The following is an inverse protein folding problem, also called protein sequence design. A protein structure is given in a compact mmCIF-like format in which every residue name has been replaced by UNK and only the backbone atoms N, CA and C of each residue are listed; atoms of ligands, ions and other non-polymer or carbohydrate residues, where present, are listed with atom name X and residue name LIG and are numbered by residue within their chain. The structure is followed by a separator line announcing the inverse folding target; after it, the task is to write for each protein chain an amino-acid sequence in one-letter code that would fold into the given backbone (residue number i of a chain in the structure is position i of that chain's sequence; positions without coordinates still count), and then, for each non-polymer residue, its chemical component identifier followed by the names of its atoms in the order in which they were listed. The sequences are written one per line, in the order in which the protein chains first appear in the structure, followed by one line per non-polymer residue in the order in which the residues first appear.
data_IF_425792407711
#
_entry.id   IF_425792407711
#
_cell.length_a   1.000
_cell.length_b   1.000
_cell.length_c   1.000
_cell.angle_alpha   90.00
_cell.angle_beta   90.00
_cell.angle_gamma   90.00
#
_symmetry.space_group_name_H-M   'P 1'
#
loop_
_entity.id
_entity.type
_entity.pdbx_description
1 polymer ?
#
# COMPACT_ATOMS: atom_id res chain seq x y z
N UNK A 1 -5.00 -60.93 -62.09
CA UNK A 1 -3.37 -60.16 -62.09
C UNK A 1 -3.40 -58.81 -61.42
N UNK A 2 -2.24 -57.79 -61.73
CA UNK A 2 -2.33 -56.76 -61.16
C UNK A 2 -1.97 -56.11 -62.43
N UNK A 3 -2.71 -54.63 -62.53
CA UNK A 3 -2.58 -54.27 -63.52
C UNK A 3 -2.39 -52.65 -63.25
N UNK A 4 -1.70 -52.21 -64.44
CA UNK A 4 -0.92 -50.42 -64.15
C UNK A 4 -2.26 -50.07 -65.16
N UNK A 5 -2.58 -48.57 -65.15
CA UNK A 5 -3.40 -47.80 -65.95
C UNK A 5 -2.85 -46.44 -65.72
N UNK A 6 -2.64 -45.53 -66.93
CA UNK A 6 -2.07 -44.59 -66.90
C UNK A 6 -3.26 -43.28 -67.23
N UNK A 7 -3.50 -42.33 -66.46
CA UNK A 7 -4.33 -41.57 -66.37
C UNK A 7 -4.07 -39.75 -67.03
N UNK A 8 -2.83 -39.96 -67.40
CA UNK A 8 -2.29 -38.26 -68.14
C UNK A 8 -1.20 -38.78 -68.63
N UNK A 9 -0.89 -37.81 -69.61
CA UNK A 9 -0.15 -37.43 -70.69
C UNK A 9 -0.40 -38.43 -72.01
N UNK A 10 0.22 -38.64 -72.62
CA UNK A 10 0.60 -39.50 -73.76
C UNK A 10 0.11 -40.85 -73.93
N UNK A 11 0.48 -41.36 -72.54
CA UNK A 11 -0.41 -42.98 -72.40
C UNK A 11 -1.48 -42.41 -71.49
N UNK A 12 -2.33 -42.31 -71.87
CA UNK A 12 -3.54 -41.88 -71.23
C UNK A 12 -4.60 -42.95 -71.15
N UNK A 13 -4.95 -43.86 -70.89
CA UNK A 13 -6.05 -45.05 -71.06
C UNK A 13 -5.06 -46.62 -71.35
N UNK A 14 -3.68 -46.18 -71.58
CA UNK A 14 -2.80 -47.31 -71.56
C UNK A 14 -3.07 -48.40 -70.17
N UNK A 15 -3.01 -49.44 -70.43
CA UNK A 15 -2.99 -50.45 -69.49
C UNK A 15 -2.05 -51.70 -69.99
N UNK A 16 -1.18 -51.99 -68.74
CA UNK A 16 -0.46 -53.38 -68.84
C UNK A 16 0.15 -54.31 -67.66
N UNK A 17 -0.29 -55.12 -68.08
CA UNK A 17 -0.36 -56.47 -67.26
C UNK A 17 1.79 -56.26 -66.44
N UNK A 18 0.91 -56.46 -64.62
CA UNK A 18 2.37 -56.43 -63.74
C UNK A 18 2.86 -58.44 -64.01
N UNK A 19 3.33 -59.06 -64.16
CA UNK A 19 3.29 -60.09 -63.78
C UNK A 19 4.60 -60.52 -63.11
N UNK A 20 6.09 -59.98 -63.55
CA UNK A 20 7.05 -59.92 -62.63
C UNK A 20 7.44 -58.78 -62.29
N UNK A 21 8.32 -57.79 -63.11
CA UNK A 21 8.41 -56.86 -63.29
C UNK A 21 7.97 -55.74 -64.07
N UNK A 22 8.02 -54.18 -63.97
CA UNK A 22 7.82 -53.87 -65.38
C UNK A 22 8.85 -52.18 -65.23
N UNK A 23 9.20 -51.98 -66.05
CA UNK A 23 10.77 -50.89 -66.31
C UNK A 23 9.87 -49.99 -67.40
N UNK A 24 10.34 -48.35 -66.68
CA UNK A 24 9.57 -47.12 -66.99
C UNK A 24 10.87 -46.60 -67.30
N UNK A 25 11.17 -46.38 -68.65
CA UNK A 25 12.80 -45.08 -68.82
C UNK A 25 12.01 -44.50 -69.08
N UNK A 26 12.91 -42.82 -68.77
CA UNK A 26 13.14 -41.62 -69.81
C UNK A 26 14.10 -41.86 -70.96
N UNK A 27 14.78 -43.04 -70.79
CA UNK A 27 16.24 -43.18 -71.98
C UNK A 27 15.43 -43.38 -73.24
N UNK A 28 15.74 -42.63 -74.35
CA UNK A 28 15.55 -43.46 -75.54
C UNK A 28 15.70 -44.40 -75.97
N UNK A 29 17.07 -44.93 -75.35
CA UNK A 29 17.59 -46.47 -75.70
C UNK A 29 16.98 -47.74 -74.05
N UNK A 30 16.92 -48.37 -74.15
CA UNK A 30 16.91 -49.65 -73.23
C UNK A 30 17.21 -50.79 -73.49
N UNK A 31 18.21 -51.31 -72.57
CA UNK A 31 18.86 -52.37 -72.68
C UNK A 31 17.97 -53.52 -72.62
N UNK A 32 17.13 -53.35 -71.98
CA UNK A 32 15.94 -54.00 -71.31
C UNK A 32 14.60 -54.05 -72.64
N UNK A 33 14.47 -55.47 -73.49
CA UNK A 33 13.62 -55.27 -74.54
C UNK A 33 12.25 -54.97 -73.91
N UNK A 34 11.59 -55.23 -72.75
CA UNK A 34 10.12 -55.31 -72.03
C UNK A 34 10.25 -53.93 -71.39
N UNK A 35 10.81 -52.59 -71.74
CA UNK A 35 11.08 -52.02 -70.82
C UNK A 35 10.27 -50.78 -71.68
N UNK A 36 8.82 -50.02 -70.79
CA UNK A 36 8.00 -48.76 -71.69
C UNK A 36 9.27 -47.64 -71.83
N UNK A 37 10.01 -46.95 -72.92
CA UNK A 37 10.65 -46.06 -73.31
C UNK A 37 9.51 -45.23 -73.04
N UNK A 38 9.92 -44.20 -72.32
CA UNK A 38 8.82 -42.52 -72.24
C UNK A 38 9.69 -41.73 -72.41
N UNK A 39 10.22 -40.96 -73.63
CA UNK A 39 11.07 -40.10 -73.20
C UNK A 39 10.48 -38.59 -72.72
N UNK A 40 9.78 -38.40 -73.75
CA UNK A 40 8.58 -37.26 -73.53
C UNK A 40 7.71 -36.64 -72.31
N UNK A 41 8.10 -37.78 -71.25
CA UNK A 41 7.14 -37.86 -70.27
C UNK A 41 8.71 -37.80 -68.21
N UNK A 42 9.33 -38.86 -68.80
CA UNK A 42 10.18 -38.85 -68.12
C UNK A 42 11.53 -38.58 -68.04
N UNK A 43 12.62 -37.92 -67.29
CA UNK A 43 13.85 -37.29 -67.74
C UNK A 43 14.94 -38.70 -67.91
N UNK A 44 15.32 -38.09 -69.05
CA UNK A 44 16.04 -39.09 -69.21
C UNK A 44 17.32 -39.94 -68.58
N UNK A 45 17.93 -39.47 -67.15
CA UNK A 45 18.53 -40.35 -66.65
C UNK A 45 17.28 -41.02 -65.61
N UNK A 46 16.37 -41.40 -65.35
CA UNK A 46 15.32 -41.75 -64.75
C UNK A 46 14.57 -42.98 -65.33
N UNK A 47 15.05 -43.95 -64.41
CA UNK A 47 13.71 -45.67 -64.34
C UNK A 47 13.58 -45.86 -63.06
N UNK A 48 11.98 -46.36 -63.55
CA UNK A 48 10.93 -46.25 -62.59
C UNK A 48 10.70 -48.03 -62.65
N UNK A 49 11.22 -49.06 -61.69
CA UNK A 49 10.62 -49.84 -61.73
C UNK A 49 10.18 -50.70 -60.84
N UNK A 50 9.09 -51.19 -61.37
CA UNK A 50 7.75 -51.84 -60.98
C UNK A 50 8.08 -53.16 -60.38
N UNK A 51 8.01 -53.70 -59.24
CA UNK A 51 8.04 -55.08 -59.07
C UNK A 51 6.91 -55.59 -58.04
N UNK A 52 6.28 -56.97 -58.11
CA UNK A 52 6.16 -57.62 -56.83
C UNK A 52 7.03 -57.82 -56.04
N UNK A 53 6.64 -57.59 -54.43
CA UNK A 53 6.98 -58.02 -53.74
C UNK A 53 6.32 -58.86 -52.78
N UNK A 54 5.82 -60.22 -53.23
CA UNK A 54 5.11 -61.30 -52.76
C UNK A 54 3.58 -60.84 -53.31
N UNK A 55 2.59 -60.42 -52.90
CA UNK A 55 1.14 -59.64 -53.24
C UNK A 55 1.62 -58.56 -53.17
N UNK A 56 2.18 -57.70 -53.03
CA UNK A 56 2.11 -56.26 -52.96
C UNK A 56 3.27 -55.54 -54.24
N UNK A 57 2.33 -54.67 -54.94
CA UNK A 57 2.72 -54.06 -55.94
C UNK A 57 4.42 -52.62 -55.12
N UNK A 58 5.39 -52.99 -55.53
CA UNK A 58 6.59 -51.76 -55.01
C UNK A 58 7.02 -50.93 -56.23
N UNK A 59 7.57 -50.31 -55.97
CA UNK A 59 8.41 -49.19 -57.11
C UNK A 59 9.82 -48.49 -56.53
N UNK A 60 10.79 -49.25 -57.42
CA UNK A 60 11.91 -48.42 -56.98
C UNK A 60 11.93 -46.77 -58.19
N UNK A 61 12.92 -46.03 -57.49
CA UNK A 61 13.04 -45.40 -58.37
C UNK A 61 12.03 -43.77 -58.06
N UNK A 62 11.05 -44.30 -57.37
CA UNK A 62 9.75 -42.69 -57.12
C UNK A 62 10.50 -41.64 -56.76
N UNK A 63 11.20 -41.97 -55.63
CA UNK A 63 12.25 -40.85 -54.60
C UNK A 63 13.59 -40.76 -55.28
N UNK A 64 14.12 -39.35 -54.85
CA UNK A 64 15.60 -39.27 -55.11
C UNK A 64 16.48 -40.36 -54.15
N UNK A 65 15.83 -41.01 -53.38
CA UNK A 65 16.70 -41.95 -52.18
C UNK A 65 16.93 -43.21 -52.60
N UNK A 66 16.38 -43.78 -54.01
CA UNK A 66 15.94 -44.92 -54.74
C UNK A 66 15.01 -45.65 -53.53
N UNK A 67 14.59 -45.54 -52.75
CA UNK A 67 14.14 -46.28 -51.72
C UNK A 67 12.76 -46.66 -52.34
N UNK A 68 12.48 -48.37 -51.92
CA UNK A 68 11.41 -48.40 -52.06
C UNK A 68 10.00 -48.25 -51.99
N UNK A 69 9.22 -48.11 -52.24
CA UNK A 69 7.72 -47.38 -51.95
C UNK A 69 6.66 -48.53 -52.64
N UNK A 70 6.25 -49.11 -51.73
CA UNK A 70 4.66 -49.21 -51.53
C UNK A 70 3.64 -48.73 -52.22
N UNK A 71 2.94 -49.37 -53.13
CA UNK A 71 1.86 -49.28 -54.12
C UNK A 71 0.38 -50.11 -52.95
N UNK A 72 -0.11 -48.57 -53.06
CA UNK A 72 -2.00 -48.99 -53.01
C UNK A 72 -2.72 -48.73 -54.28
N UNK A 73 -3.53 -50.19 -54.15
CA UNK A 73 -4.57 -50.75 -55.15
C UNK A 73 -5.60 -49.37 -55.14
N UNK A 74 -5.95 -48.82 -56.65
CA UNK A 74 -6.87 -48.08 -56.62
C UNK A 74 -6.26 -46.53 -56.56
N UNK A 75 -5.05 -46.29 -56.38
CA UNK A 75 -4.47 -44.59 -55.63
C UNK A 75 -3.71 -44.54 -56.91
N UNK A 76 -4.09 -43.11 -56.85
CA UNK A 76 -3.56 -42.66 -58.48
C UNK A 76 -2.32 -41.76 -57.58
N UNK A 77 -0.97 -42.14 -58.47
CA UNK A 77 0.36 -41.76 -58.27
C UNK A 77 0.47 -40.78 -59.41
N UNK A 78 0.93 -39.71 -58.89
CA UNK A 78 1.83 -38.71 -59.55
C UNK A 78 3.35 -38.01 -59.37
N UNK A 79 3.83 -38.41 -60.55
CA UNK A 79 5.55 -38.01 -60.57
C UNK A 79 5.95 -38.11 -61.95
N UNK A 80 6.75 -36.59 -61.76
CA UNK A 80 7.57 -35.75 -63.06
C UNK A 80 6.42 -36.26 -64.37
N UNK A 81 5.34 -35.57 -64.51
CA UNK A 81 4.46 -35.41 -65.50
C UNK A 81 3.95 -36.80 -65.76
N UNK A 82 4.24 -38.35 -65.07
CA UNK A 82 3.32 -39.45 -65.27
C UNK A 82 2.15 -39.62 -64.49
N UNK A 83 1.00 -39.86 -64.39
CA UNK A 83 0.22 -40.58 -63.81
C UNK A 83 -0.33 -41.64 -64.00
N UNK A 84 -0.44 -42.31 -62.83
CA UNK A 84 -0.77 -44.13 -62.80
C UNK A 84 -1.38 -44.62 -61.57
N UNK A 85 -1.99 -45.57 -61.72
CA UNK A 85 -2.79 -46.36 -60.67
C UNK A 85 -2.56 -47.56 -61.13
N UNK A 86 -2.50 -48.41 -59.68
CA UNK A 86 -2.82 -50.08 -60.04
C UNK A 86 -3.58 -50.60 -59.26
N UNK A 87 -4.22 -51.56 -59.96
CA UNK A 87 -5.13 -52.37 -59.39
C UNK A 87 -5.75 -54.09 -59.81
N UNK A 88 -5.89 -54.45 -58.95
CA UNK A 88 -6.11 -56.14 -59.29
C UNK A 88 -7.26 -56.06 -60.45
N UNK A 89 -7.62 -57.08 -61.59
CA UNK A 89 -7.94 -57.15 -62.29
C UNK A 89 -9.43 -57.21 -61.69
N UNK A 90 -10.78 -56.80 -62.13
CA UNK A 90 -11.98 -56.54 -61.89
C UNK A 90 -12.47 -55.57 -60.50
N UNK A 91 -11.18 -55.03 -59.91
CA UNK A 91 -11.46 -53.97 -59.09
C UNK A 91 -11.03 -52.74 -59.26
N UNK A 92 -10.86 -52.44 -60.39
CA UNK A 92 -10.78 -50.59 -60.61
C UNK A 92 -11.65 -49.78 -60.33
N UNK A 93 -11.65 -49.05 -59.23
CA UNK A 93 -12.02 -47.57 -58.36
C UNK A 93 -10.46 -46.65 -58.23
N UNK A 94 -10.68 -46.24 -59.69
CA UNK A 94 -9.58 -44.87 -58.92
C UNK A 94 -9.92 -43.82 -57.83
N UNK A 95 -9.27 -43.46 -56.87
CA UNK A 95 -9.21 -42.44 -56.12
C UNK A 95 -7.71 -41.24 -56.10
N UNK A 96 -8.18 -40.46 -56.18
CA UNK A 96 -7.17 -39.04 -56.20
C UNK A 96 -7.42 -38.43 -54.38
N UNK A 97 -6.22 -38.27 -54.23
CA UNK A 97 -5.84 -37.95 -52.54
C UNK A 97 -6.37 -36.30 -53.01
N UNK A 98 -7.34 -35.44 -52.74
CA UNK A 98 -7.19 -33.88 -53.00
C UNK A 98 -6.19 -33.55 -51.57
N UNK A 99 -5.19 -32.59 -51.60
CA UNK A 99 -4.93 -31.83 -50.17
C UNK A 99 -5.23 -30.71 -50.55
N UNK A 100 -6.24 -30.33 -50.37
CA UNK A 100 -7.05 -29.14 -50.05
C UNK A 100 -6.83 -28.10 -49.00
N UNK A 101 -6.36 -29.04 -47.76
CA UNK A 101 -5.71 -28.47 -46.40
C UNK A 101 -4.93 -27.58 -46.40
N UNK A 102 -4.17 -28.24 -47.18
CA UNK A 102 -2.26 -27.74 -47.82
C UNK A 102 -2.39 -26.35 -48.36
N UNK A 103 -3.19 -26.25 -49.20
CA UNK A 103 -3.47 -24.91 -50.11
C UNK A 103 -3.84 -23.71 -49.13
N UNK A 104 -4.77 -24.00 -48.00
CA UNK A 104 -5.46 -22.96 -46.95
C UNK A 104 -4.39 -22.88 -46.00
N UNK A 105 -3.28 -23.52 -45.96
CA UNK A 105 -3.03 -23.17 -44.29
C UNK A 105 -2.22 -22.42 -43.90
N UNK A 106 -1.46 -21.78 -45.03
CA UNK A 106 -1.43 -20.14 -44.41
C UNK A 106 -2.35 -19.07 -44.45
N UNK A 107 -3.39 -19.23 -45.18
CA UNK A 107 -4.90 -18.22 -44.42
C UNK A 107 -5.61 -18.71 -43.16
N UNK A 108 -5.24 -20.00 -42.58
CA UNK A 108 -5.30 -20.73 -41.43
C UNK A 108 -5.10 -20.44 -40.31
N UNK A 109 -3.25 -19.91 -40.32
CA UNK A 109 -2.30 -19.70 -39.94
C UNK A 109 -2.23 -18.57 -39.32
N UNK A 110 -2.26 -17.34 -40.52
CA UNK A 110 -2.48 -15.82 -40.06
C UNK A 110 -3.98 -15.46 -39.13
N UNK A 111 -5.03 -16.17 -39.98
CA UNK A 111 -6.41 -15.93 -39.17
C UNK A 111 -6.28 -16.52 -37.63
N UNK A 112 -5.46 -17.22 -37.12
CA UNK A 112 -5.39 -17.84 -35.66
C UNK A 112 -4.23 -16.51 -35.02
N UNK A 113 -3.47 -16.57 -36.01
CA UNK A 113 -2.37 -15.56 -35.19
C UNK A 113 -3.55 -14.27 -35.27
N UNK A 114 -3.78 -13.60 -35.81
CA UNK A 114 -4.41 -12.14 -35.77
C UNK A 114 -5.79 -12.37 -34.34
N UNK A 115 -6.31 -13.65 -34.77
CA UNK A 115 -6.98 -13.84 -33.12
C UNK A 115 -6.46 -13.89 -31.73
N UNK A 116 -5.42 -14.63 -31.74
CA UNK A 116 -4.64 -14.57 -30.59
C UNK A 116 -4.19 -12.70 -30.40
N UNK A 117 -3.76 -12.05 -31.37
CA UNK A 117 -3.37 -10.71 -30.96
C UNK A 117 -4.51 -9.81 -30.58
N UNK A 118 -5.53 -10.14 -31.37
CA UNK A 118 -6.96 -9.42 -31.39
C UNK A 118 -7.23 -9.42 -29.61
N UNK A 119 -7.49 -10.57 -29.45
CA UNK A 119 -7.73 -11.43 -27.94
C UNK A 119 -6.60 -10.20 -27.11
N UNK A 120 -5.43 -10.68 -27.34
CA UNK A 120 -4.17 -9.76 -26.35
C UNK A 120 -4.20 -8.44 -26.02
N UNK A 121 -4.94 -7.57 -27.51
CA UNK A 121 -5.25 -6.80 -27.03
C UNK A 121 -6.40 -5.91 -26.39
N UNK A 122 -7.54 -6.84 -26.42
CA UNK A 122 -8.74 -6.66 -26.13
C UNK A 122 -8.30 -6.55 -24.29
N UNK A 123 -7.89 -7.68 -24.04
CA UNK A 123 -7.58 -8.19 -22.44
C UNK A 123 -6.58 -7.15 -21.87
N UNK A 124 -5.64 -6.15 -23.25
CA UNK A 124 -4.78 -5.29 -22.46
C UNK A 124 -5.43 -4.01 -22.58
N UNK A 125 -6.28 -3.81 -22.89
CA UNK A 125 -7.13 -1.95 -22.81
C UNK A 125 -7.76 -2.36 -21.67
N UNK A 126 -8.96 -4.18 -21.77
CA UNK A 126 -9.54 -4.02 -20.86
C UNK A 126 -8.95 -4.06 -18.87
N UNK A 127 -7.50 -4.40 -18.99
CA UNK A 127 -6.79 -4.71 -17.58
C UNK A 127 -6.73 -2.68 -17.31
N UNK A 128 -6.07 -2.24 -18.23
CA UNK A 128 -5.92 -0.96 -18.52
C UNK A 128 -6.98 -0.16 -17.70
N UNK A 129 -8.13 -0.10 -18.60
CA UNK A 129 -9.59 0.43 -17.88
C UNK A 129 -9.88 -0.30 -16.74
N UNK A 130 -9.73 -1.03 -16.09
CA UNK A 130 -9.89 -1.58 -14.79
C UNK A 130 -9.18 -1.06 -14.07
N UNK A 131 -7.86 -0.86 -13.88
CA UNK A 131 -7.07 -0.39 -13.12
C UNK A 131 -7.10 1.22 -13.24
N UNK A 132 -7.65 1.60 -14.31
CA UNK A 132 -8.11 3.43 -13.92
C UNK A 132 -9.23 3.70 -13.33
N UNK A 133 -10.78 2.73 -13.43
CA UNK A 133 -11.75 2.67 -12.61
C UNK A 133 -11.37 2.34 -11.17
N UNK A 134 -10.11 1.45 -11.00
CA UNK A 134 -9.46 1.25 -9.11
C UNK A 134 -9.13 2.70 -8.89
N UNK A 135 -8.42 2.92 -9.67
CA UNK A 135 -7.79 4.39 -8.85
C UNK A 135 -9.08 5.78 -8.72
N UNK A 136 -9.38 5.62 -9.67
CA UNK A 136 -11.25 6.39 -9.67
C UNK A 136 -11.41 6.39 -8.03
N UNK A 137 -12.12 5.15 -8.29
CA UNK A 137 -12.69 4.50 -6.97
C UNK A 137 -11.61 5.03 -5.52
N UNK A 138 -10.74 4.35 -5.95
CA UNK A 138 -9.87 5.20 -4.75
C UNK A 138 -9.52 6.47 -3.84
N UNK A 139 -9.73 7.29 -5.39
CA UNK A 139 -9.72 8.55 -5.30
C UNK A 139 -10.75 9.47 -4.32
N UNK A 140 -12.32 8.85 -5.14
CA UNK A 140 -13.21 9.18 -4.54
C UNK A 140 -13.21 9.30 -3.45
N UNK A 141 -13.14 8.08 -2.37
CA UNK A 141 -13.10 7.19 -1.56
C UNK A 141 -12.16 8.47 -0.17
N UNK A 142 -11.15 8.99 -1.28
CA UNK A 142 -10.37 10.23 -0.51
C UNK A 142 -9.63 9.40 1.00
N UNK A 143 -9.82 9.70 1.87
CA UNK A 143 -9.91 9.31 3.71
C UNK A 143 -10.74 7.71 3.92
N UNK A 144 -9.75 7.33 4.51
CA UNK A 144 -10.06 6.08 5.04
C UNK A 144 -8.74 4.68 5.70
N UNK A 145 -9.28 4.07 6.62
CA UNK A 145 -8.06 2.80 7.27
C UNK A 145 -9.23 1.66 6.55
N UNK A 146 -7.80 0.53 6.10
CA UNK A 146 -8.33 -0.42 6.51
C UNK A 146 -7.86 -1.64 7.51
N UNK A 147 -8.34 -2.02 7.96
CA UNK A 147 -8.58 -3.36 9.35
C UNK A 147 -9.38 -4.09 8.49
N UNK A 148 -8.53 -5.30 9.59
CA UNK A 148 -9.22 -6.65 8.99
C UNK A 148 -10.22 -7.28 7.73
N UNK A 149 -8.97 -6.46 6.93
CA UNK A 149 -9.72 -6.76 5.21
C UNK A 149 -11.25 -5.93 4.80
N UNK A 150 -11.88 -4.93 5.84
CA UNK A 150 -12.94 -4.02 5.81
C UNK A 150 -12.10 -2.55 4.95
N UNK A 151 -12.29 -1.66 4.61
CA UNK A 151 -12.25 -0.20 4.19
C UNK A 151 -13.21 0.32 5.42
N UNK A 152 -12.59 0.99 5.83
CA UNK A 152 -13.31 2.27 6.77
C UNK A 152 -13.27 3.64 6.46
N UNK A 153 -14.56 4.42 6.09
CA UNK A 153 -14.13 5.96 5.31
C UNK A 153 -15.48 6.60 6.33
N UNK A 154 -15.10 7.55 5.88
CA UNK A 154 -15.37 8.86 7.07
C UNK A 154 -16.43 9.55 6.26
N UNK A 155 -16.54 9.44 5.17
CA UNK A 155 -17.68 10.44 4.35
C UNK A 155 -18.85 9.57 3.22
N UNK A 156 -20.16 9.47 4.07
CA UNK A 156 -20.95 8.53 3.37
C UNK A 156 -21.14 9.61 1.81
N UNK A 157 -20.49 10.47 1.27
CA UNK A 157 -20.93 11.10 -0.12
C UNK A 157 -19.66 10.25 -1.03
N UNK A 158 -18.95 9.69 -0.48
CA UNK A 158 -17.49 8.92 -0.98
C UNK A 158 -17.95 7.71 -1.52
N UNK A 159 -19.32 7.23 -0.88
CA UNK A 159 -19.64 5.69 -1.41
C UNK A 159 -20.74 5.88 -2.42
N UNK A 160 -21.22 7.09 -2.78
CA UNK A 160 -21.90 7.26 -4.09
C UNK A 160 -21.36 6.47 -5.78
N UNK A 161 -21.99 5.98 -6.25
CA UNK A 161 -21.26 5.33 -7.49
C UNK A 161 -20.30 4.22 -7.39
N UNK A 162 -19.72 3.79 -6.12
CA UNK A 162 -19.27 2.66 -6.16
C UNK A 162 -19.50 1.34 -6.62
N UNK A 163 -18.71 0.04 -7.09
CA UNK A 163 -19.51 -1.16 -7.19
C UNK A 163 -20.16 -1.28 -5.55
N UNK A 164 -21.51 -2.44 -5.73
CA UNK A 164 -22.07 -3.30 -4.94
C UNK A 164 -21.30 -3.93 -4.34
N UNK A 165 -19.96 -4.48 -4.71
CA UNK A 165 -19.00 -5.51 -4.23
C UNK A 165 -18.03 -5.33 -3.35
N UNK A 166 -17.87 -3.95 -3.55
CA UNK A 166 -16.88 -3.34 -2.65
C UNK A 166 -18.13 -2.74 -1.06
N UNK A 167 -19.15 -2.05 -1.24
CA UNK A 167 -20.10 -1.85 -0.76
C UNK A 167 -19.99 -2.86 0.51
N UNK A 168 -20.05 -3.83 0.39
CA UNK A 168 -20.29 -4.96 1.46
C UNK A 168 -19.07 -4.72 2.03
N UNK A 169 -17.96 -4.59 2.13
CA UNK A 169 -16.87 -4.71 2.60
C UNK A 169 -16.29 -3.40 3.14
N UNK A 170 -17.40 -2.36 3.19
CA UNK A 170 -16.71 -0.66 3.32
C UNK A 170 -17.90 -0.38 4.60
N UNK A 171 -17.26 0.05 6.17
CA UNK A 171 -18.10 0.62 7.09
C UNK A 171 -17.75 2.08 6.84
N UNK A 172 -18.76 2.69 7.18
CA UNK A 172 -18.77 4.48 7.55
C UNK A 172 -18.90 4.52 8.90
N UNK A 173 -17.54 4.91 9.58
CA UNK A 173 -17.50 5.63 10.68
C UNK A 173 -18.08 7.02 10.80
N UNK A 174 -19.11 7.28 11.41
CA UNK A 174 -20.00 8.16 11.77
C UNK A 174 -19.23 9.02 12.85
N UNK A 175 -18.19 10.12 13.32
CA UNK A 175 -18.07 10.99 14.13
C UNK A 175 -16.70 11.90 13.67
N UNK A 176 -17.55 12.96 14.48
CA UNK A 176 -16.25 14.12 14.22
C UNK A 176 -15.47 14.37 15.09
N UNK A 177 -15.32 13.44 16.17
CA UNK A 177 -14.69 13.38 17.34
C UNK A 177 -13.06 12.76 17.04
N UNK A 178 -12.85 12.50 16.05
CA UNK A 178 -11.42 11.76 15.98
C UNK A 178 -10.35 12.90 14.78
N UNK A 179 -9.17 12.75 15.50
CA UNK A 179 -8.31 13.53 14.15
C UNK A 179 -7.81 12.28 13.22
N UNK A 180 -7.60 12.85 12.21
CA UNK A 180 -7.34 12.31 11.27
C UNK A 180 -5.76 12.33 10.68
N UNK A 181 -5.12 11.63 10.79
CA UNK A 181 -3.48 11.71 10.11
C UNK A 181 -3.21 11.42 8.90
N UNK A 182 -2.71 11.70 8.22
CA UNK A 182 -2.17 11.06 6.79
C UNK A 182 -1.32 10.69 7.00
N UNK A 183 0.13 10.16 8.04
CA UNK A 183 0.07 8.81 8.15
C UNK A 183 0.53 8.22 9.60
N UNK A 184 0.71 6.69 9.27
CA UNK A 184 0.46 6.22 9.89
C UNK A 184 1.60 5.67 11.35
N UNK A 185 2.52 6.76 11.08
CA UNK A 185 3.40 6.84 11.95
C UNK A 185 3.30 8.44 12.82
N UNK A 186 3.15 8.35 14.47
CA UNK A 186 2.27 9.32 14.44
C UNK A 186 3.60 10.03 15.71
N UNK A 187 4.00 10.97 15.76
CA UNK A 187 4.57 11.72 16.99
C UNK A 187 4.07 12.35 17.89
N UNK A 188 4.09 12.31 19.29
CA UNK A 188 3.17 12.62 20.13
C UNK A 188 4.17 13.63 20.54
N UNK A 189 3.70 14.46 20.89
CA UNK A 189 4.79 15.62 21.42
C UNK A 189 3.78 16.75 22.17
N UNK A 190 4.22 17.24 23.60
CA UNK A 190 3.51 17.88 24.55
C UNK A 190 3.42 19.41 23.66
N UNK A 191 2.45 19.91 24.03
CA UNK A 191 2.35 21.30 23.29
C UNK A 191 2.77 22.66 24.04
N UNK A 192 2.79 21.78 25.55
CA UNK A 192 3.36 22.65 26.63
C UNK A 192 4.76 22.63 26.23
N UNK A 193 5.42 21.78 26.63
CA UNK A 193 7.17 21.44 26.93
C UNK A 193 7.73 21.08 25.56
N UNK A 194 7.10 21.05 24.20
CA UNK A 194 7.51 20.72 23.25
C UNK A 194 8.57 19.11 23.21
N UNK A 195 8.28 18.59 24.17
CA UNK A 195 8.61 17.07 24.28
C UNK A 195 7.84 16.23 23.94
N UNK A 196 8.89 15.02 23.59
CA UNK A 196 8.10 13.57 22.71
C UNK A 196 7.32 13.20 24.08
N UNK A 197 5.76 12.82 24.18
CA UNK A 197 5.49 11.71 25.29
C UNK A 197 5.54 10.62 25.01
N UNK A 198 5.53 9.54 26.37
CA UNK A 198 5.36 8.48 26.33
C UNK A 198 3.94 7.67 26.58
N UNK A 199 3.45 7.00 25.18
CA UNK A 199 2.39 6.39 24.83
C UNK A 199 2.40 5.28 24.95
N UNK A 200 1.34 4.35 24.91
CA UNK A 200 0.67 3.36 24.84
C UNK A 200 -0.56 2.89 23.42
N UNK A 201 0.01 2.19 22.57
CA UNK A 201 -1.36 2.15 21.63
C UNK A 201 -2.31 0.74 22.45
N UNK A 202 -3.52 1.03 22.27
CA UNK A 202 -4.43 0.14 22.57
C UNK A 202 -5.16 -0.14 21.42
N UNK A 203 -5.21 -1.70 21.17
CA UNK A 203 -6.15 -1.90 19.99
C UNK A 203 -7.61 -1.96 20.24
N UNK A 204 -8.55 -1.51 19.80
CA UNK A 204 -9.74 -1.39 19.77
C UNK A 204 -10.68 -1.94 18.74
N UNK A 205 -11.94 -2.54 18.84
CA UNK A 205 -12.80 -3.16 18.09
C UNK A 205 -12.95 -1.83 16.72
N UNK A 206 -12.73 -1.57 15.58
CA UNK A 206 -12.11 -0.82 14.34
C UNK A 206 -11.70 0.13 14.53
N UNK A 207 -10.84 0.10 15.38
CA UNK A 207 -9.82 1.55 15.79
C UNK A 207 -8.63 1.11 16.51
N UNK A 208 -7.47 1.83 16.76
CA UNK A 208 -6.31 2.06 17.39
C UNK A 208 -6.78 3.29 18.26
N UNK A 209 -6.55 3.27 19.79
CA UNK A 209 -6.66 4.06 20.86
C UNK A 209 -5.01 4.40 21.26
N UNK A 210 -4.49 5.70 21.14
CA UNK A 210 -3.29 6.32 21.74
C UNK A 210 -3.84 6.65 22.87
N UNK A 211 -2.95 6.14 24.30
CA UNK A 211 -3.10 6.52 25.54
C UNK A 211 -1.95 7.22 25.77
N UNK A 212 -1.92 8.27 26.20
CA UNK A 212 -0.73 9.16 26.77
C UNK A 212 -0.98 9.23 28.14
N UNK A 213 0.40 9.09 28.98
CA UNK A 213 0.67 9.24 30.32
C UNK A 213 0.76 11.00 30.43
N UNK A 214 -0.18 11.58 31.61
CA UNK A 214 0.27 13.15 31.31
C UNK A 214 0.34 13.64 32.75
N UNK A 215 1.58 13.79 33.15
CA UNK A 215 1.91 14.93 34.68
C UNK A 215 1.42 16.36 33.96
N UNK A 216 0.59 16.46 33.03
CA UNK A 216 -0.17 18.32 32.45
C UNK A 216 -0.37 18.66 33.36
N UNK A 217 -1.32 18.43 34.30
CA UNK A 217 -1.93 19.17 35.39
C UNK A 217 -0.93 19.82 36.20
N UNK A 218 0.09 19.62 37.19
CA UNK A 218 0.96 20.06 37.75
C UNK A 218 1.79 20.95 36.41
N UNK A 219 2.50 20.54 35.35
CA UNK A 219 2.69 21.74 34.86
C UNK A 219 1.84 22.87 34.30
N UNK A 220 0.46 22.60 33.98
CA UNK A 220 -0.24 23.66 33.90
C UNK A 220 -0.37 24.53 34.91
N UNK A 221 -0.55 24.08 36.55
CA UNK A 221 -0.42 24.80 37.50
C UNK A 221 0.30 25.56 37.90
N UNK A 222 2.06 25.02 37.33
CA UNK A 222 2.92 25.45 37.35
C UNK A 222 3.18 27.31 36.34
N UNK A 223 2.90 26.46 35.58
CA UNK A 223 2.51 27.17 34.21
C UNK A 223 1.56 28.71 34.56
N UNK A 224 0.45 28.58 35.79
CA UNK A 224 -0.42 29.72 35.63
C UNK A 224 0.19 30.18 36.82
N UNK A 225 0.34 29.66 38.01
CA UNK A 225 0.98 30.71 39.06
C UNK A 225 2.31 31.22 38.44
N UNK A 226 2.97 30.31 37.97
CA UNK A 226 4.28 31.75 37.59
C UNK A 226 4.09 32.52 36.59
N UNK A 227 3.17 32.73 35.81
CA UNK A 227 2.63 33.69 34.87
C UNK A 227 1.67 34.59 35.89
N UNK A 228 1.09 34.34 36.67
CA UNK A 228 0.79 35.80 37.50
C UNK A 228 1.45 35.70 39.18
N UNK A 229 2.93 35.56 38.93
CA UNK A 229 3.62 35.57 39.98
C UNK A 229 3.18 35.14 41.79
N UNK A 230 2.32 33.97 41.90
CA UNK A 230 1.90 33.49 42.43
C UNK A 230 3.21 32.38 43.04
N UNK A 231 3.87 32.60 44.04
CA UNK A 231 4.84 31.90 45.07
C UNK A 231 4.21 31.00 45.45
N UNK A 232 5.05 29.53 44.84
CA UNK A 232 4.59 28.34 44.87
C UNK A 232 5.67 26.86 45.26
N UNK A 233 4.88 26.02 46.44
CA UNK A 233 6.01 25.27 46.48
C UNK A 233 5.28 23.62 46.46
N UNK A 234 5.52 23.01 45.62
CA UNK A 234 4.59 21.28 46.04
C UNK A 234 5.39 20.44 46.48
N UNK A 235 4.37 19.92 47.94
CA UNK A 235 4.98 19.10 48.87
C UNK A 235 3.80 18.19 48.28
N UNK A 236 4.23 16.57 47.74
CA UNK A 236 3.59 15.57 47.95
C UNK A 236 2.50 15.59 46.45
N UNK A 237 0.96 15.98 47.40
CA UNK A 237 -0.09 16.37 46.50
C UNK A 237 -0.17 17.72 46.69
N UNK A 238 -0.20 18.41 47.66
CA UNK A 238 -0.24 19.70 47.82
C UNK A 238 0.63 21.13 47.68
N UNK A 239 -0.01 22.14 46.92
CA UNK A 239 0.27 23.19 46.32
C UNK A 239 0.30 24.06 47.72
N UNK A 240 1.65 24.29 48.30
CA UNK A 240 1.58 25.63 49.13
C UNK A 240 1.84 26.94 48.64
N UNK A 241 1.02 27.70 48.75
CA UNK A 241 0.75 29.16 47.93
C UNK A 241 0.86 30.34 48.76
N UNK A 242 1.67 31.49 48.12
CA UNK A 242 1.57 32.88 48.91
C UNK A 242 0.38 33.22 48.96
N UNK A 243 -0.52 32.80 48.22
CA UNK A 243 -1.46 34.18 48.28
C UNK A 243 -3.43 32.39 47.43
N UNK A 244 -3.76 31.91 48.76
CA UNK A 244 -4.45 31.03 48.66
C UNK A 244 -5.78 31.35 47.69
N UNK A 245 -6.67 32.74 47.77
CA UNK A 245 -7.69 33.15 47.58
C UNK A 245 -7.40 33.58 45.87
N UNK A 246 -6.11 34.52 45.41
CA UNK A 246 -5.95 34.43 44.21
C UNK A 246 -5.68 32.91 43.58
N UNK A 247 -4.63 32.03 43.88
CA UNK A 247 -4.45 30.84 42.97
C UNK A 247 -5.71 29.97 42.91
N UNK A 248 -6.51 29.92 43.83
CA UNK A 248 -7.60 29.30 44.01
C UNK A 248 -9.11 29.78 42.47
N UNK A 249 -8.80 31.02 42.90
CA UNK A 249 -9.68 31.77 41.71
C UNK A 249 -9.08 31.44 40.21
N UNK A 250 -7.79 31.69 39.85
CA UNK A 250 -7.35 31.47 38.78
C UNK A 250 -7.31 29.93 38.01
N UNK A 251 -6.93 28.61 39.48
CA UNK A 251 -7.28 27.45 38.84
C UNK A 251 -9.06 27.54 38.70
N UNK A 252 -9.58 27.66 39.31
CA UNK A 252 -10.91 27.82 39.01
C UNK A 252 -11.36 28.33 37.40
N UNK A 253 -10.61 29.48 36.86
CA UNK A 253 -10.92 30.07 35.83
C UNK A 253 -10.52 29.59 34.72
N UNK A 254 -9.38 28.91 34.91
CA UNK A 254 -8.25 28.06 33.88
C UNK A 254 -9.13 26.70 34.04
N UNK A 255 -10.17 26.08 34.54
CA UNK A 255 -11.12 24.89 34.31
C UNK A 255 -10.06 23.70 35.39
N UNK A 256 -9.08 24.13 36.06
CA UNK A 256 -8.55 22.97 37.40
C UNK A 256 -9.11 22.62 38.30
N UNK A 257 -10.13 22.65 38.62
CA UNK A 257 -11.48 22.26 39.92
C UNK A 257 -10.40 21.15 40.30
N UNK A 258 -10.33 20.17 40.19
CA UNK A 258 -9.48 19.09 40.44
C UNK A 258 -8.15 19.09 41.41
N UNK A 259 -7.66 20.52 41.32
CA UNK A 259 -6.69 20.72 41.93
C UNK A 259 -6.69 21.75 43.13
N UNK A 260 -8.02 22.11 43.30
CA UNK A 260 -8.69 22.51 44.66
C UNK A 260 -8.04 22.52 45.49
N UNK A 261 -8.52 21.24 45.96
CA UNK A 261 -8.60 21.10 47.11
C UNK A 261 -7.51 20.43 48.13
N UNK A 262 -6.52 20.61 46.78
CA UNK A 262 -5.03 20.39 47.21
C UNK A 262 -4.45 21.61 47.58
N UNK A 263 -4.79 23.29 47.33
CA UNK A 263 -3.99 24.14 47.38
C UNK A 263 -4.29 24.39 49.14
N UNK A 264 -2.91 25.04 49.55
CA UNK A 264 -2.88 25.42 50.97
C UNK A 264 -1.77 26.52 51.11
N UNK A 265 -2.67 27.40 51.81
CA UNK A 265 -1.90 28.41 52.10
C UNK A 265 -0.35 28.32 53.15
N UNK A 266 0.46 28.80 52.38
CA UNK A 266 1.85 28.95 52.83
C UNK A 266 1.91 29.11 53.99
N UNK A 267 1.87 29.46 55.60
CA UNK A 267 2.05 29.85 56.28
C UNK A 267 3.74 30.62 56.73
N UNK A 268 3.18 31.86 56.35
CA UNK A 268 4.52 32.87 56.56
C UNK A 268 5.20 32.45 58.07
N UNK A 269 6.00 32.46 58.20
CA UNK A 269 7.23 32.23 59.29
C UNK A 269 7.36 33.53 60.47
N UNK A 270 6.27 33.64 61.35
CA UNK A 270 6.37 34.59 61.94
C UNK A 270 7.43 35.12 62.65
N UNK A 271 8.60 35.55 62.89
CA UNK A 271 9.72 35.64 63.54
C UNK A 271 9.30 36.81 64.77
N UNK A 272 8.96 36.62 66.32
CA UNK A 272 8.83 37.60 67.16
C UNK A 272 9.84 37.78 67.63
N UNK A 273 10.45 39.53 67.38
CA UNK A 273 11.51 39.93 67.95
C UNK A 273 11.17 40.43 69.28
N UNK A 274 12.51 39.83 69.96
CA UNK A 274 12.66 39.96 71.71
C UNK A 274 12.85 41.65 72.01
N UNK A 275 12.28 41.80 73.06
CA UNK A 275 12.65 42.95 73.70
C UNK A 275 14.42 43.39 73.17
N UNK A 276 15.17 42.37 73.84
CA UNK A 276 16.45 42.35 73.66
C UNK A 276 17.12 42.80 72.12
N UNK A 277 16.34 42.46 71.50
CA UNK A 277 16.67 42.64 69.90
C UNK A 277 16.00 43.51 69.25
N UNK A 278 15.56 44.73 70.02
CA UNK A 278 14.38 45.90 69.21
C UNK A 278 15.36 47.10 70.27
N UNK A 279 16.57 47.58 69.36
CA UNK A 279 17.06 48.60 70.11
C UNK A 279 16.71 49.99 69.84
N UNK A 280 15.21 50.40 69.71
CA UNK A 280 14.63 51.96 69.33
C UNK A 280 13.38 51.61 70.16
N UNK A 281 13.24 52.89 70.10
CA UNK A 281 12.48 53.70 71.22
C UNK A 281 11.33 53.83 70.14
N UNK A 282 9.82 54.00 70.59
CA UNK A 282 8.74 54.12 69.63
C UNK A 282 7.84 54.89 70.46
N UNK A 283 7.60 56.04 69.42
CA UNK A 283 6.63 57.14 69.61
C UNK A 283 5.19 56.78 69.06
N UNK A 284 4.75 57.49 69.69
CA UNK A 284 2.92 56.69 69.07
C UNK A 284 2.03 58.06 69.58
N UNK A 285 1.45 58.29 68.77
CA UNK A 285 0.16 59.57 68.84
C UNK A 285 -0.64 59.01 67.68
N UNK A 286 -1.76 59.76 68.67
CA UNK A 286 -3.22 59.44 68.19
C UNK A 286 -3.34 60.61 66.77
N UNK A 287 -2.56 61.46 66.76
CA UNK A 287 -3.07 63.15 66.11
C UNK A 287 -1.86 63.15 65.37
N UNK A 288 -0.15 62.78 65.86
CA UNK A 288 0.63 63.37 65.10
C UNK A 288 1.44 62.39 64.72
N UNK A 289 1.39 61.16 64.07
CA UNK A 289 1.96 60.39 63.45
C UNK A 289 2.83 58.82 64.31
N UNK A 290 3.32 58.41 63.80
CA UNK A 290 3.57 56.87 64.48
C UNK A 290 5.08 56.83 63.76
N UNK A 291 6.19 56.82 64.49
CA UNK A 291 7.74 56.37 64.39
C UNK A 291 8.52 55.24 65.59
N UNK A 292 9.47 54.79 65.18
CA UNK A 292 10.29 54.17 65.79
C UNK A 292 11.74 55.25 65.76
N UNK A 293 12.38 55.43 66.58
CA UNK A 293 13.64 56.18 66.30
C UNK A 293 14.80 55.60 67.96
N UNK A 294 16.28 55.88 67.00
CA UNK A 294 17.24 55.66 68.04
C UNK A 294 17.67 56.81 68.34
N UNK A 295 19.05 56.98 68.83
CA UNK A 295 20.02 58.55 69.06
C UNK A 295 20.22 59.12 67.67
N UNK A 296 19.95 58.83 66.85
CA UNK A 296 19.97 59.76 65.31
C UNK A 296 19.26 59.35 64.32
N UNK A 297 18.26 58.04 64.35
CA UNK A 297 17.57 58.49 62.98
C UNK A 297 16.16 58.37 63.50
N UNK A 298 15.02 58.97 62.83
CA UNK A 298 13.71 58.28 62.93
C UNK A 298 13.14 57.79 61.73
N UNK A 299 12.42 56.43 61.89
CA UNK A 299 11.65 55.43 60.76
C UNK A 299 10.51 55.86 61.10
N UNK A 300 9.42 56.03 59.78
CA UNK A 300 8.20 55.68 59.74
C UNK A 300 7.78 55.08 59.04
N UNK A 301 6.08 54.72 58.87
CA UNK A 301 5.80 53.19 58.42
C UNK A 301 6.14 53.50 56.86
N UNK A 302 6.66 52.26 56.38
CA UNK A 302 7.47 52.32 54.74
C UNK A 302 8.77 52.63 54.87
N UNK A 303 8.95 52.87 56.22
CA UNK A 303 10.73 53.46 56.50
C UNK A 303 11.52 52.04 56.58
N UNK A 304 12.73 51.05 55.85
CA UNK A 304 13.86 50.52 55.96
C UNK A 304 14.50 50.31 57.09
N UNK A 305 14.50 49.55 58.19
CA UNK A 305 15.24 49.19 59.24
C UNK A 305 16.51 48.69 59.46
N UNK A 306 17.28 49.06 59.67
CA UNK A 306 18.38 47.79 58.98
C UNK A 306 18.09 46.08 60.36
N UNK A 307 18.58 45.71 59.61
CA UNK A 307 18.64 43.84 60.47
C UNK A 307 16.48 44.01 60.57
N UNK A 308 16.17 44.67 60.76
CA UNK A 308 14.31 44.51 61.16
C UNK A 308 13.84 44.59 59.82
N UNK A 309 13.78 45.03 58.42
CA UNK A 309 13.24 44.88 57.33
C UNK A 309 12.39 46.42 57.55
N UNK A 310 11.90 46.86 56.12
CA UNK A 310 10.57 47.51 56.06
C UNK A 310 9.32 47.90 57.14
N UNK A 311 9.28 49.01 57.85
CA UNK A 311 8.07 49.10 58.74
C UNK A 311 6.69 48.82 57.51
N UNK A 312 5.86 47.75 58.07
CA UNK A 312 4.52 47.95 57.82
C UNK A 312 3.41 48.39 58.26
N UNK A 313 3.38 48.41 59.41
CA UNK A 313 2.41 49.10 60.62
C UNK A 313 3.24 49.13 62.22
N UNK A 314 3.12 50.15 62.69
CA UNK A 314 2.98 50.53 63.83
C UNK A 314 1.79 50.82 64.65
N UNK A 315 1.34 49.98 65.49
CA UNK A 315 0.51 49.55 66.34
C UNK A 315 0.61 49.50 67.59
N UNK A 316 -0.78 50.24 68.59
CA UNK A 316 -0.29 50.40 70.22
C UNK A 316 0.62 49.16 70.90
N UNK A 317 -0.28 47.94 70.35
CA UNK A 317 -0.08 46.46 70.74
C UNK A 317 1.71 45.78 70.51
N UNK A 318 1.89 46.48 68.95
CA UNK A 318 2.77 45.69 67.74
C UNK A 318 3.54 46.81 66.63
N UNK A 319 4.43 46.15 66.66
CA UNK A 319 5.37 46.78 65.26
C UNK A 319 5.41 45.88 64.30
N UNK A 320 4.99 45.62 63.17
CA UNK A 320 5.40 44.55 62.03
C UNK A 320 6.48 44.91 60.98
N UNK A 321 7.47 44.05 60.56
CA UNK A 321 8.49 44.57 60.23
C UNK A 321 8.22 43.66 58.80
N UNK A 322 8.56 43.85 57.49
CA UNK A 322 8.63 42.75 56.32
C UNK A 322 10.17 42.89 55.56
N UNK A 323 10.57 41.54 55.59
CA UNK A 323 12.04 41.94 54.70
C UNK A 323 11.52 40.94 53.73
N UNK A 324 11.48 40.98 52.61
CA UNK A 324 10.68 40.19 51.57
C UNK A 324 9.77 39.58 52.19
N UNK A 325 10.15 38.00 51.92
CA UNK A 325 8.93 37.00 52.55
C UNK A 325 8.95 36.49 53.93
N UNK A 326 9.86 37.26 54.51
CA UNK A 326 9.68 36.85 56.36
C UNK A 326 8.95 38.31 57.30
N UNK A 327 8.25 37.88 58.11
CA UNK A 327 7.34 38.52 58.37
C UNK A 327 7.75 39.03 60.00
N UNK A 328 8.36 39.70 60.67
CA UNK A 328 9.35 39.78 62.06
C UNK A 328 8.24 40.89 63.02
N UNK A 329 7.90 40.22 63.97
CA UNK A 329 6.82 41.02 65.12
C UNK A 329 7.65 41.32 66.07
N UNK A 330 7.34 43.11 66.47
CA UNK A 330 7.53 43.30 67.95
C UNK A 330 6.34 43.73 68.60
N UNK A 331 6.57 42.47 69.78
CA UNK A 331 5.31 43.20 70.79
C UNK A 331 5.63 43.85 71.69
N UNK A 332 4.38 45.20 71.83
CA UNK A 332 4.69 46.71 72.99
C UNK A 332 4.14 45.84 73.71
N UNK A 333 4.76 45.77 75.45
CA UNK A 333 3.83 45.33 76.31
C UNK A 333 3.81 46.75 77.43
#
# INVERSE_FOLDING_TARGET
MWLIEFVGGHLHGVRLPLESSLEITGNKESKNLEALIVPEILPTDMTLLFELNGAVPVVKGFNKSHRLKRLSANRVYCFEGLSFFLFKEGSRRPSLRRYRFREYRTLIVSSLLLNILLTGLVFFLFQMQHQSMVVGYLKQLGSGYLKEGKLYVFEEKSLVGLPNSWLSHINLVSKNDYLRASQLTLELVSASSGKPLVSKIIQREGRDQIRVEIDEIDNRVMTLFGQYGISFKKIDNDWFVSDQGIATQLLRESGLHQVLSHVRSREVEEEIIYEKDFPYSIFYSTTAGRYIYNSQVRYWEGSEVPMLGTIKSIKPSKIIFEDGLKKRLFLIK
#
